data_IF_022094839015
#
_entry.id   IF_022094839015
#
_cell.length_a   1.000
_cell.length_b   1.000
_cell.length_c   1.000
_cell.angle_alpha   90.00
_cell.angle_beta   90.00
_cell.angle_gamma   90.00
#
_symmetry.space_group_name_H-M   'P 1'
#
loop_
_entity.id
_entity.type
_entity.pdbx_description
1 polymer ?
#
# COMPACT_ATOMS: atom_id res chain seq x y z
N UNK A 1 -22.42 14.50 -26.45
CA UNK A 1 -21.75 13.91 -26.07
C UNK A 1 -21.26 12.54 -26.84
N UNK A 2 -20.10 11.77 -27.66
CA UNK A 2 -20.49 10.27 -28.06
C UNK A 2 -21.01 9.37 -27.20
N UNK A 3 -21.23 8.59 -27.74
CA UNK A 3 -21.70 7.25 -27.05
C UNK A 3 -21.43 7.24 -26.00
N UNK A 4 -19.89 6.79 -26.37
CA UNK A 4 -18.78 6.43 -25.14
C UNK A 4 -19.05 7.42 -23.91
N UNK A 5 -19.20 8.59 -23.95
CA UNK A 5 -18.91 9.35 -23.21
C UNK A 5 -20.20 9.17 -22.18
N UNK A 6 -20.83 9.35 -22.52
CA UNK A 6 -22.53 8.90 -22.18
C UNK A 6 -22.72 7.37 -21.19
N UNK A 7 -22.18 6.37 -21.93
CA UNK A 7 -22.13 5.14 -21.51
C UNK A 7 -21.44 5.63 -20.23
N UNK A 8 -20.04 6.09 -20.37
CA UNK A 8 -19.36 6.32 -18.93
C UNK A 8 -19.86 7.10 -17.50
N UNK A 9 -20.30 8.33 -18.43
CA UNK A 9 -21.45 9.27 -17.24
C UNK A 9 -22.18 8.20 -16.56
N UNK A 10 -22.75 7.74 -17.61
CA UNK A 10 -23.83 6.88 -16.70
C UNK A 10 -23.44 5.34 -15.90
N UNK A 11 -22.48 4.76 -16.18
CA UNK A 11 -21.59 3.88 -15.38
C UNK A 11 -21.11 4.81 -14.10
N UNK A 12 -20.58 5.76 -14.08
CA UNK A 12 -20.00 6.69 -12.54
C UNK A 12 -21.56 7.26 -12.26
N UNK A 13 -22.40 7.39 -12.39
CA UNK A 13 -23.62 8.15 -11.56
C UNK A 13 -24.03 7.01 -11.40
N UNK A 14 -24.11 5.80 -11.79
CA UNK A 14 -24.72 4.18 -11.39
C UNK A 14 -23.73 3.77 -9.81
N UNK A 15 -22.27 3.99 -10.23
CA UNK A 15 -21.74 3.85 -8.94
C UNK A 15 -22.15 4.86 -8.11
N UNK A 16 -22.08 6.15 -7.86
CA UNK A 16 -22.57 7.23 -7.02
C UNK A 16 -23.67 6.82 -6.42
N UNK A 17 -24.83 6.30 -7.29
CA UNK A 17 -25.97 6.20 -6.62
C UNK A 17 -26.05 5.17 -5.22
N UNK A 18 -24.88 4.12 -5.85
CA UNK A 18 -25.27 2.81 -4.66
C UNK A 18 -23.72 3.07 -3.49
N UNK A 19 -22.96 3.52 -3.92
CA UNK A 19 -21.77 4.30 -2.93
C UNK A 19 -21.42 5.36 -2.42
N UNK A 20 -22.79 6.12 -2.13
CA UNK A 20 -22.92 7.78 -1.94
C UNK A 20 -21.87 8.19 -0.97
N UNK A 21 -21.55 7.34 -0.10
CA UNK A 21 -20.60 8.03 1.79
C UNK A 21 -19.09 6.67 1.17
N UNK A 22 -18.85 6.97 0.05
CA UNK A 22 -17.74 6.65 -0.44
C UNK A 22 -16.75 7.56 -0.81
N UNK A 23 -16.25 8.69 -0.83
CA UNK A 23 -15.81 9.99 -1.82
C UNK A 23 -14.29 9.45 -1.91
N UNK A 24 -13.44 8.48 -1.41
CA UNK A 24 -12.33 7.70 -1.63
C UNK A 24 -12.42 7.13 -2.71
N UNK A 25 -13.56 6.16 -2.84
CA UNK A 25 -13.83 5.23 -3.98
C UNK A 25 -14.29 5.96 -5.09
N UNK A 26 -15.23 6.39 -4.86
CA UNK A 26 -15.95 7.53 -5.75
C UNK A 26 -14.86 8.30 -7.08
N UNK A 27 -14.18 8.73 -6.31
CA UNK A 27 -12.94 9.70 -6.78
C UNK A 27 -12.72 8.89 -7.71
N UNK A 28 -11.78 7.38 -7.41
CA UNK A 28 -10.88 6.73 -8.40
C UNK A 28 -11.38 6.03 -9.48
N UNK A 29 -12.79 5.75 -9.35
CA UNK A 29 -14.10 5.56 -10.38
C UNK A 29 -14.10 6.37 -11.45
N UNK A 30 -14.22 7.46 -10.73
CA UNK A 30 -14.24 8.60 -12.06
C UNK A 30 -13.26 9.16 -12.56
N UNK A 31 -11.99 9.01 -12.15
CA UNK A 31 -10.61 9.14 -12.28
C UNK A 31 -9.87 8.45 -13.09
N UNK A 32 -10.23 6.93 -13.09
CA UNK A 32 -10.25 6.04 -13.81
C UNK A 32 -10.89 5.94 -15.13
N UNK A 33 -12.38 6.02 -14.95
CA UNK A 33 -13.07 5.91 -15.96
C UNK A 33 -13.22 6.78 -17.43
N UNK A 34 -12.64 7.85 -16.67
CA UNK A 34 -12.47 9.26 -17.64
C UNK A 34 -11.67 9.27 -18.50
N UNK A 35 -10.89 8.39 -18.14
CA UNK A 35 -9.03 7.87 -18.72
C UNK A 35 -9.86 7.47 -20.41
N UNK A 36 -10.50 6.30 -19.90
CA UNK A 36 -11.05 5.25 -20.26
C UNK A 36 -11.22 5.37 -21.92
N UNK A 37 -12.13 6.57 -22.35
CA UNK A 37 -12.72 7.06 -23.36
C UNK A 37 -12.32 6.69 -25.33
N UNK A 38 -10.94 6.54 -24.96
CA UNK A 38 -10.50 6.57 -26.37
C UNK A 38 -10.57 4.57 -26.16
N UNK A 39 -10.44 3.89 -25.30
CA UNK A 39 -10.21 2.58 -25.76
C UNK A 39 -11.45 1.82 -25.79
N UNK A 40 -12.87 2.74 -25.34
CA UNK A 40 -14.21 2.45 -25.84
C UNK A 40 -14.72 2.65 -26.95
N UNK A 41 -13.71 3.73 -27.44
CA UNK A 41 -13.89 4.26 -29.25
C UNK A 41 -14.13 3.34 -29.91
N UNK A 42 -12.62 2.71 -29.18
CA UNK A 42 -11.98 1.72 -30.17
C UNK A 42 -12.67 0.42 -30.51
N UNK A 43 -13.30 -0.17 -28.98
CA UNK A 43 -13.07 -1.48 -28.83
C UNK A 43 -14.68 -0.71 -28.07
N UNK A 44 -16.15 -0.71 -29.03
CA UNK A 44 -17.23 -0.50 -28.53
C UNK A 44 -18.46 -1.55 -27.61
N UNK A 45 -17.84 -2.87 -28.34
CA UNK A 45 -18.08 -4.23 -27.73
C UNK A 45 -17.80 -4.41 -26.42
N UNK A 46 -17.16 -3.61 -25.42
CA UNK A 46 -17.13 -3.34 -24.23
C UNK A 46 -18.41 -2.71 -23.69
N UNK A 47 -18.90 -2.19 -24.09
CA UNK A 47 -20.18 -1.81 -24.16
C UNK A 47 -21.24 -2.33 -23.75
N UNK A 48 -21.41 -3.29 -24.24
CA UNK A 48 -22.29 -3.79 -25.12
C UNK A 48 -22.31 -5.45 -24.42
N UNK A 49 -21.02 -5.45 -23.58
CA UNK A 49 -20.89 -6.57 -22.06
C UNK A 49 -21.10 -5.85 -20.99
N UNK A 50 -21.14 -4.43 -20.78
CA UNK A 50 -21.84 -3.92 -19.66
C UNK A 50 -20.27 -4.20 -18.82
N UNK A 51 -18.81 -4.25 -19.21
CA UNK A 51 -17.64 -4.17 -19.05
C UNK A 51 -17.19 -3.27 -17.58
N UNK A 52 -17.39 -2.06 -17.78
CA UNK A 52 -17.02 -1.13 -16.56
C UNK A 52 -18.16 -0.72 -15.68
N UNK A 53 -19.20 -1.17 -15.85
CA UNK A 53 -20.54 -1.46 -14.66
C UNK A 53 -19.83 -2.96 -13.61
N UNK A 54 -19.41 -3.72 -14.14
CA UNK A 54 -19.27 -5.00 -13.79
C UNK A 54 -17.26 -4.93 -13.07
N UNK A 55 -16.64 -4.32 -13.75
CA UNK A 55 -15.52 -3.88 -13.25
C UNK A 55 -15.32 -3.22 -11.82
N UNK A 56 -16.84 -1.68 -12.08
CA UNK A 56 -16.37 -1.14 -10.70
C UNK A 56 -16.96 -1.77 -9.55
N UNK A 57 -18.06 -3.28 -9.92
CA UNK A 57 -18.14 -3.64 -8.64
C UNK A 57 -17.50 -4.93 -7.81
N UNK A 58 -16.97 -4.91 -6.93
CA UNK A 58 -16.40 -6.04 -6.39
C UNK A 58 -17.22 -7.16 -6.32
N UNK A 59 -16.30 -7.91 -6.74
CA UNK A 59 -16.45 -9.45 -7.03
C UNK A 59 -16.89 -10.03 -5.50
N UNK A 60 -16.38 -10.21 -4.70
CA UNK A 60 -16.83 -9.97 -3.27
C UNK A 60 -16.57 -9.07 -2.21
N UNK A 61 -16.86 -8.64 -1.23
CA UNK A 61 -16.77 -7.91 0.20
C UNK A 61 -17.34 -8.77 1.59
N UNK A 62 -16.21 -8.56 2.38
CA UNK A 62 -16.48 -9.67 4.04
C UNK A 62 -16.26 -8.44 4.66
N UNK A 63 -17.09 -7.94 5.29
CA UNK A 63 -17.47 -7.00 7.14
C UNK A 63 -17.13 -8.12 7.88
N UNK A 64 -16.39 -8.07 8.76
CA UNK A 64 -16.26 -8.76 10.71
C UNK A 64 -15.92 -8.49 11.64
N UNK A 65 -16.54 -8.87 12.42
CA UNK A 65 -15.67 -8.10 13.82
C UNK A 65 -14.65 -9.07 14.20
N UNK A 66 -13.97 -7.86 15.21
CA UNK A 66 -12.73 -8.55 15.66
C UNK A 66 -12.49 -8.46 16.78
N UNK A 67 -12.91 -9.59 18.37
CA UNK A 67 -12.90 -9.20 19.16
C UNK A 67 -11.84 -8.66 20.02
N UNK A 68 -10.79 -8.67 20.68
CA UNK A 68 -9.37 -8.90 21.25
C UNK A 68 -9.71 -8.55 23.11
N UNK A 69 -8.25 -9.09 23.77
CA UNK A 69 -8.36 -8.04 24.95
C UNK A 69 -7.02 -7.71 24.75
N UNK A 70 -6.96 -6.69 25.10
CA UNK A 70 -6.01 -5.62 25.82
C UNK A 70 -4.70 -6.03 26.47
N UNK A 71 -3.45 -5.68 27.16
CA UNK A 71 -2.74 -5.71 27.81
C UNK A 71 -3.73 -5.73 29.55
N UNK A 72 -4.51 -5.26 29.75
CA UNK A 72 -5.57 -4.60 31.16
C UNK A 72 -6.38 -5.29 31.19
N UNK A 73 -6.79 -6.88 30.25
CA UNK A 73 -7.81 -7.30 30.74
C UNK A 73 -8.92 -7.13 30.31
N UNK A 74 -9.42 -5.62 29.38
CA UNK A 74 -10.23 -5.40 28.64
C UNK A 74 -10.73 -6.36 27.56
N UNK A 75 -12.36 -6.00 27.32
CA UNK A 75 -12.39 -6.12 25.72
C UNK A 75 -12.73 -5.23 25.27
N UNK A 76 -12.06 -5.59 23.93
CA UNK A 76 -11.80 -4.64 22.66
C UNK A 76 -12.76 -4.91 21.47
N UNK A 77 -13.10 -4.11 20.68
CA UNK A 77 -13.84 -4.19 19.49
C UNK A 77 -13.94 -3.53 18.71
N UNK A 78 -12.97 -4.31 17.20
CA UNK A 78 -12.67 -3.86 16.19
C UNK A 78 -13.56 -4.20 14.66
N UNK A 79 -13.44 -3.45 13.69
CA UNK A 79 -14.13 -3.92 12.66
C UNK A 79 -13.14 -4.04 11.52
N UNK A 80 -13.28 -5.98 10.96
CA UNK A 80 -12.26 -6.24 10.09
C UNK A 80 -13.00 -6.40 8.42
N UNK A 81 -11.43 -6.15 7.68
CA UNK A 81 -12.39 -5.88 6.16
C UNK A 81 -11.61 -6.60 5.15
N UNK A 82 -12.29 -7.34 4.09
CA UNK A 82 -11.65 -8.09 2.91
C UNK A 82 -12.40 -7.75 1.48
N UNK A 83 -11.67 -6.92 0.78
CA UNK A 83 -12.45 -6.91 -0.32
C UNK A 83 -11.77 -7.77 -1.34
N UNK A 84 -12.60 -8.64 -2.03
CA UNK A 84 -11.93 -9.03 -3.37
C UNK A 84 -12.24 -8.80 -4.52
N UNK A 85 -11.87 -7.79 -5.31
CA UNK A 85 -12.31 -7.18 -5.90
C UNK A 85 -12.35 -7.43 -7.61
N UNK A 86 -11.47 -8.12 -7.82
CA UNK A 86 -11.33 -8.89 -9.13
C UNK A 86 -10.17 -9.93 -9.51
N UNK A 87 -10.68 -10.88 -9.90
CA UNK A 87 -9.94 -12.41 -10.50
C UNK A 87 -9.53 -12.83 -11.04
N UNK A 88 -9.63 -11.63 -12.61
CA UNK A 88 -9.73 -12.06 -13.88
C UNK A 88 -8.46 -12.43 -13.91
N UNK A 89 -7.97 -12.07 -13.88
CA UNK A 89 -5.96 -12.68 -14.16
C UNK A 89 -5.16 -13.06 -13.03
N UNK A 90 -5.80 -14.00 -12.16
CA UNK A 90 -4.95 -14.76 -11.10
C UNK A 90 -5.90 -14.63 -9.45
N UNK A 91 -5.33 -14.92 -8.36
CA UNK A 91 -5.51 -14.80 -7.05
C UNK A 91 -5.56 -13.29 -6.83
N UNK A 92 -6.65 -12.73 -6.00
CA UNK A 92 -6.77 -11.32 -5.52
C UNK A 92 -5.63 -11.22 -4.81
N UNK A 93 -5.26 -10.43 -5.33
CA UNK A 93 -3.73 -9.56 -4.61
C UNK A 93 -3.96 -8.28 -3.84
N UNK A 94 -3.70 -8.04 -2.28
CA UNK A 94 -3.13 -6.78 -1.97
C UNK A 94 -3.11 -6.63 -0.79
N UNK A 95 -2.69 -5.90 -0.22
CA UNK A 95 -2.33 -5.69 1.52
C UNK A 95 -3.60 -5.36 2.13
N UNK A 96 -3.34 -5.91 3.19
CA UNK A 96 -3.51 -5.25 4.39
C UNK A 96 -3.55 -4.31 5.62
N UNK A 97 -4.21 -2.84 5.88
CA UNK A 97 -3.89 -1.77 6.22
C UNK A 97 -4.74 -2.01 7.76
N UNK A 98 -3.94 -1.25 8.79
CA UNK A 98 -4.37 -1.49 10.60
C UNK A 98 -4.38 -0.18 10.40
N UNK A 99 -5.25 0.60 10.63
CA UNK A 99 -4.84 2.71 10.79
C UNK A 99 -6.88 2.75 11.64
N UNK A 100 -6.92 3.64 11.87
CA UNK A 100 -8.06 4.03 12.99
C UNK A 100 -8.84 4.75 11.95
N UNK A 101 -8.58 5.19 10.74
CA UNK A 101 -9.07 5.70 9.50
C UNK A 101 -9.64 4.90 8.59
N UNK A 102 -9.57 3.28 8.30
CA UNK A 102 -10.20 2.15 7.82
C UNK A 102 -11.38 2.11 7.76
N UNK A 103 -11.94 2.32 6.57
CA UNK A 103 -13.82 2.18 6.36
C UNK A 103 -13.81 1.73 5.09
N UNK A 104 -14.98 0.79 4.84
CA UNK A 104 -14.92 0.49 3.36
C UNK A 104 -14.50 0.71 2.34
N UNK A 105 -15.33 2.34 2.29
CA UNK A 105 -14.75 3.33 1.35
C UNK A 105 -13.18 3.36 0.93
N UNK A 106 -12.45 3.69 1.62
CA UNK A 106 -10.83 3.50 1.78
C UNK A 106 -10.59 1.86 1.57
N UNK A 107 -10.70 1.08 1.58
CA UNK A 107 -10.71 -0.29 1.17
C UNK A 107 -11.07 -0.68 0.09
N UNK A 108 -12.30 -0.30 -0.77
CA UNK A 108 -12.40 -0.53 -1.97
C UNK A 108 -11.64 0.43 -2.86
N UNK A 109 -11.78 2.07 -2.77
CA UNK A 109 -10.70 3.00 -3.70
C UNK A 109 -9.24 2.24 -3.58
N UNK A 110 -8.89 1.35 -2.44
CA UNK A 110 -7.65 0.85 -2.65
C UNK A 110 -7.76 -0.65 -3.67
N UNK A 111 -8.82 -1.27 -3.27
CA UNK A 111 -8.79 -2.29 -3.52
C UNK A 111 -8.89 -2.28 -5.65
N UNK A 112 -9.64 -1.71 -5.67
CA UNK A 112 -9.92 -1.12 -7.16
C UNK A 112 -8.75 -0.38 -7.77
N UNK A 113 -7.94 0.50 -7.72
CA UNK A 113 -6.17 0.70 -8.08
C UNK A 113 -5.71 -0.35 -7.86
N UNK A 114 -5.85 -1.65 -7.12
CA UNK A 114 -4.50 -2.42 -7.21
C UNK A 114 -5.15 -3.65 -8.44
N UNK A 115 -6.27 -3.57 -8.85
CA UNK A 115 -6.70 -4.05 -10.30
C UNK A 115 -5.61 -4.10 -11.10
N UNK A 116 -5.98 -2.88 -11.67
CA UNK A 116 -4.69 -1.79 -12.65
C UNK A 116 -3.20 -2.25 -12.31
N UNK A 117 -3.24 -1.90 -11.03
CA UNK A 117 -1.48 -1.88 -10.68
C UNK A 117 -0.95 -3.12 -11.03
N UNK A 118 -2.07 -4.41 -10.31
CA UNK A 118 -1.25 -5.67 -10.71
C UNK A 118 -1.34 -6.29 -11.77
N UNK A 119 -2.72 -5.49 -12.98
CA UNK A 119 -2.56 -6.24 -14.13
C UNK A 119 -1.30 -5.21 -15.14
N UNK A 120 -0.54 -4.60 -14.70
CA UNK A 120 0.49 -3.67 -15.05
C UNK A 120 1.82 -4.31 -15.09
N UNK A 121 1.46 -5.55 -13.65
CA UNK A 121 3.30 -6.15 -13.73
C UNK A 121 3.48 -7.33 -14.21
N UNK A 122 2.57 -7.68 -15.49
CA UNK A 122 2.51 -8.87 -16.20
C UNK A 122 1.93 -10.08 -15.46
N UNK A 123 1.82 -10.20 -14.40
CA UNK A 123 2.09 -11.18 -13.39
C UNK A 123 0.32 -11.83 -13.51
N UNK A 124 0.36 -12.88 -13.27
CA UNK A 124 -1.24 -13.78 -12.74
C UNK A 124 -2.13 -13.11 -11.31
N UNK A 125 -2.13 -12.17 -11.02
CA UNK A 125 -2.26 -11.23 -9.85
C UNK A 125 -3.61 -10.77 -9.63
N UNK A 126 -4.57 -11.03 -9.40
CA UNK A 126 -5.96 -10.22 -9.38
C UNK A 126 -5.56 -9.43 -7.75
N UNK A 127 -7.11 -8.24 -8.26
CA UNK A 127 -6.87 -6.90 -7.31
C UNK A 127 -7.95 -7.27 -5.70
N UNK A 128 -7.17 -7.31 -5.15
CA UNK A 128 -8.21 -6.70 -3.71
C UNK A 128 -7.24 -6.27 -2.72
N UNK A 129 -8.26 -5.54 -1.47
CA UNK A 129 -7.50 -5.06 -0.57
C UNK A 129 -8.70 -5.64 0.75
N UNK A 130 -7.85 -5.42 2.06
CA UNK A 130 -8.52 -5.71 3.39
C UNK A 130 -7.90 -4.67 4.54
N UNK A 131 -7.88 -4.89 5.62
CA UNK A 131 -7.46 -3.86 6.81
C UNK A 131 -8.64 -4.30 7.99
N UNK A 132 -8.25 -2.95 9.02
CA UNK A 132 -8.83 -2.80 10.13
C UNK A 132 -8.97 -1.31 10.68
N UNK A 133 -9.59 -0.93 11.23
CA UNK A 133 -10.13 0.36 12.17
C UNK A 133 -9.08 -0.39 13.19
N UNK A 134 -8.39 -1.17 13.40
CA UNK A 134 -7.22 -0.77 14.20
C UNK A 134 -6.53 -0.01 14.64
N UNK A 135 -5.73 0.19 15.84
CA UNK A 135 -4.51 1.41 15.75
C UNK A 135 -3.70 0.55 16.40
N UNK A 136 -2.27 0.61 16.17
CA UNK A 136 -1.29 -0.90 16.33
C UNK A 136 -0.43 0.54 17.17
N UNK A 137 -0.26 1.96 16.89
CA UNK A 137 0.33 2.81 17.38
C UNK A 137 0.05 2.44 19.18
N UNK A 138 0.98 2.81 20.19
CA UNK A 138 0.47 2.37 21.40
C UNK A 138 0.33 0.96 22.18
N UNK A 139 0.59 0.26 20.78
CA UNK A 139 -0.25 -1.25 21.18
C UNK A 139 1.14 -2.04 21.65
N UNK A 140 1.27 -2.84 22.91
CA UNK A 140 2.15 -3.83 23.01
C UNK A 140 2.27 -4.63 21.77
N UNK A 141 3.44 -6.14 21.74
CA UNK A 141 3.64 -6.72 20.95
C UNK A 141 2.48 -7.70 21.18
N UNK A 142 2.28 -8.23 22.20
CA UNK A 142 1.16 -9.00 22.96
C UNK A 142 -0.43 -8.67 22.34
N UNK A 143 -0.47 -7.07 22.65
CA UNK A 143 -1.82 -6.81 22.16
C UNK A 143 -1.71 -6.59 20.48
N UNK A 144 -0.94 -6.28 19.84
CA UNK A 144 -0.79 -6.90 18.38
C UNK A 144 -0.79 -8.86 17.68
N UNK A 145 -0.30 -8.72 18.77
CA UNK A 145 -0.24 -10.66 18.28
C UNK A 145 -1.98 -11.31 18.41
N UNK A 146 -2.29 -10.62 19.51
CA UNK A 146 -3.79 -11.19 20.05
C UNK A 146 -5.05 -10.62 19.04
N UNK A 147 -4.90 -9.59 18.70
CA UNK A 147 -5.58 -9.01 17.51
C UNK A 147 -5.38 -9.24 16.22
N UNK A 148 -4.09 -10.09 15.79
CA UNK A 148 -4.03 -10.21 14.56
C UNK A 148 -4.54 -11.82 14.64
N UNK A 149 -4.56 -12.65 15.78
CA UNK A 149 -5.00 -13.94 15.86
C UNK A 149 -6.29 -13.74 15.89
N UNK A 150 -6.85 -12.97 16.49
CA UNK A 150 -8.53 -12.74 16.50
C UNK A 150 -9.00 -12.54 14.51
N UNK A 151 -7.79 -11.83 13.87
CA UNK A 151 -8.37 -11.13 12.69
C UNK A 151 -8.61 -12.29 11.55
N UNK A 152 -7.17 -13.00 11.75
CA UNK A 152 -7.07 -13.98 11.04
C UNK A 152 -7.99 -15.40 11.32
N UNK A 153 -8.56 -15.32 12.57
CA UNK A 153 -9.42 -16.97 12.82
C UNK A 153 -10.55 -15.95 12.37
N UNK A 154 -11.05 -14.88 11.98
CA UNK A 154 -12.26 -15.17 10.51
C UNK A 154 -11.26 -15.38 9.37
N UNK A 155 -10.27 -14.42 9.08
CA UNK A 155 -10.35 -14.11 7.64
C UNK A 155 -9.38 -15.47 7.10
N UNK A 156 -9.16 -16.58 7.76
CA UNK A 156 -8.58 -18.02 7.18
C UNK A 156 -9.36 -18.86 6.20
N UNK A 157 -10.33 -18.24 6.25
CA UNK A 157 -12.01 -19.29 5.52
C UNK A 157 -12.04 -18.38 4.15
N UNK A 158 -11.56 -17.09 3.97
CA UNK A 158 -11.74 -16.67 2.71
C UNK A 158 -10.44 -16.14 1.90
N UNK A 159 -9.38 -17.01 2.55
CA UNK A 159 -7.68 -16.47 2.03
C UNK A 159 -7.32 -18.04 1.27
N UNK A 160 -6.53 -18.00 0.44
CA UNK A 160 -5.70 -18.82 0.13
C UNK A 160 -4.71 -18.68 -0.98
N UNK A 161 -3.33 -20.05 -1.30
CA UNK A 161 -2.64 -19.35 -2.39
C UNK A 161 -3.15 -19.35 -3.93
N UNK A 162 -4.42 -20.26 -3.89
CA UNK A 162 -4.97 -19.84 -5.21
C UNK A 162 -6.31 -19.23 -5.38
N UNK A 163 -6.49 -18.57 -4.16
CA UNK A 163 -7.51 -17.65 -4.10
C UNK A 163 -7.66 -16.18 -3.29
N UNK A 164 -7.04 -15.90 -2.60
CA UNK A 164 -6.46 -14.60 -2.12
C UNK A 164 -5.32 -14.49 -1.29
N UNK A 165 -4.54 -13.62 -1.58
CA UNK A 165 -3.01 -13.63 -1.23
C UNK A 165 -2.87 -12.19 -0.84
N UNK A 166 -3.00 -11.70 0.87
CA UNK A 166 -2.76 -11.12 1.53
C UNK A 166 -1.23 -10.67 1.29
N UNK A 167 -1.00 -9.12 2.01
CA UNK A 167 0.31 -9.10 2.07
C UNK A 167 0.06 -8.22 3.22
N UNK A 168 1.18 -7.00 3.57
CA UNK A 168 1.71 -5.85 4.67
C UNK A 168 1.45 -3.96 3.86
N UNK A 169 0.65 -3.40 4.54
CA UNK A 169 0.12 -2.04 4.14
C UNK A 169 0.60 -1.11 5.45
N UNK A 170 0.19 -0.34 5.77
CA UNK A 170 0.30 0.64 6.61
C UNK A 170 -0.24 0.05 8.03
N UNK A 171 0.30 0.06 8.49
CA UNK A 171 0.37 -0.48 10.35
C UNK A 171 0.44 -2.33 10.05
N UNK A 172 0.68 -2.93 8.80
CA UNK A 172 0.99 -4.38 9.09
C UNK A 172 2.44 -4.50 8.32
N UNK A 173 3.10 -4.54 9.36
CA UNK A 173 4.64 -5.08 8.48
C UNK A 173 5.06 -6.32 8.38
N UNK A 174 6.23 -6.77 8.79
CA UNK A 174 6.97 -8.07 9.09
C UNK A 174 6.42 -9.03 10.07
N UNK A 175 6.04 -7.91 11.42
CA UNK A 175 5.92 -8.26 12.63
C UNK A 175 4.74 -9.17 12.55
N UNK A 176 3.39 -8.58 12.12
CA UNK A 176 1.87 -8.78 11.75
C UNK A 176 1.88 -9.91 10.82
N UNK A 177 2.24 -9.64 9.90
CA UNK A 177 2.67 -10.83 8.64
C UNK A 177 3.16 -11.94 9.77
N UNK A 178 4.29 -12.18 10.42
CA UNK A 178 4.47 -13.23 10.99
C UNK A 178 3.06 -13.84 12.28
N UNK A 179 2.32 -12.95 12.67
CA UNK A 179 1.65 -13.18 13.69
C UNK A 179 0.13 -14.06 12.88
N UNK A 180 -0.05 -13.16 12.05
CA UNK A 180 -0.85 -13.82 10.91
C UNK A 180 -0.78 -14.96 10.29
N UNK A 181 0.34 -14.89 9.65
CA UNK A 181 0.51 -16.51 9.04
C UNK A 181 1.07 -17.28 10.12
N UNK A 182 1.53 -17.31 11.32
CA UNK A 182 1.51 -18.24 12.47
C UNK A 182 0.15 -18.32 12.72
N UNK A 183 -0.89 -17.86 12.82
CA UNK A 183 -2.77 -18.18 13.11
C UNK A 183 -3.02 -18.57 11.92
N UNK A 184 -2.43 -18.50 10.50
CA UNK A 184 -3.60 -19.20 9.82
C UNK A 184 -2.72 -20.22 9.25
N UNK A 185 -1.63 -20.79 9.43
CA UNK A 185 -1.15 -21.92 9.97
C UNK A 185 -1.65 -22.75 10.84
N UNK A 186 -2.13 -22.65 12.04
CA UNK A 186 -2.71 -22.80 13.22
C UNK A 186 -3.80 -23.52 13.02
N UNK A 187 -4.88 -22.85 12.34
CA UNK A 187 -6.00 -23.22 11.85
C UNK A 187 -6.10 -24.03 10.92
N UNK A 188 -5.75 -23.93 9.79
CA UNK A 188 -5.41 -24.58 8.04
C UNK A 188 -4.89 -26.26 8.59
N UNK A 189 -4.38 -26.43 9.68
CA UNK A 189 -3.15 -27.18 9.70
C UNK A 189 -2.23 -27.55 8.66
N UNK A 190 -1.68 -26.51 8.04
CA UNK A 190 -0.79 -26.93 7.00
C UNK A 190 0.23 -25.82 6.69
N UNK A 191 1.33 -26.20 6.03
CA UNK A 191 1.84 -25.17 5.98
C UNK A 191 1.89 -24.76 3.97
N UNK A 192 1.24 -23.60 3.95
CA UNK A 192 0.58 -22.88 2.69
C UNK A 192 1.33 -21.89 2.66
N UNK A 193 2.30 -21.94 2.13
CA UNK A 193 3.63 -20.65 1.71
C UNK A 193 3.06 -19.57 1.26
N UNK A 194 2.36 -20.00 -0.07
CA UNK A 194 1.62 -19.13 -0.98
C UNK A 194 0.65 -17.88 -0.39
N UNK A 195 -0.02 -18.51 0.72
CA UNK A 195 -1.11 -17.44 1.20
C UNK A 195 -0.75 -16.20 1.83
N UNK A 196 0.51 -15.75 2.13
CA UNK A 196 1.01 -14.50 2.18
C UNK A 196 1.96 -14.17 1.82
N UNK A 197 2.26 -12.58 1.26
CA UNK A 197 3.71 -12.16 1.03
C UNK A 197 4.43 -11.03 1.97
N UNK A 198 5.68 -11.12 2.43
CA UNK A 198 6.14 -10.29 2.93
C UNK A 198 6.51 -10.72 4.31
N UNK A 199 6.42 -12.21 4.15
CA UNK A 199 7.27 -13.28 4.89
C UNK A 199 8.36 -12.70 5.38
N UNK A 200 8.97 -13.43 6.93
CA UNK A 200 10.09 -13.10 7.08
C UNK A 200 10.61 -14.37 6.14
N UNK A 201 12.52 -14.20 5.90
CA UNK A 201 13.43 -15.19 5.23
C UNK A 201 13.24 -16.05 5.69
N UNK A 202 13.38 -16.83 7.11
CA UNK A 202 13.47 -17.95 7.35
C UNK A 202 12.02 -18.65 7.18
N UNK A 203 11.09 -17.93 6.68
CA UNK A 203 9.53 -18.88 6.69
C UNK A 203 9.05 -18.54 5.26
N UNK A 204 9.86 -18.48 4.41
CA UNK A 204 9.26 -18.00 3.05
C UNK A 204 9.07 -16.72 2.69
N UNK A 205 9.97 -15.98 3.11
CA UNK A 205 10.14 -14.94 2.02
C UNK A 205 10.80 -14.86 1.04
N UNK A 206 10.96 -13.39 0.86
CA UNK A 206 11.57 -13.13 -0.48
C UNK A 206 12.99 -12.29 -0.13
N UNK A 207 14.20 -12.34 -0.68
CA UNK A 207 15.20 -11.08 -0.91
C UNK A 207 14.32 -10.23 -1.75
N UNK A 208 15.02 -8.45 -1.02
CA UNK A 208 14.45 -7.81 -2.13
C UNK A 208 13.56 -6.95 -1.63
N UNK A 209 12.86 -7.82 -0.77
CA UNK A 209 10.91 -7.19 -0.77
C UNK A 209 10.81 -6.32 0.41
N UNK A 210 11.80 -5.94 1.37
CA UNK A 210 11.83 -4.26 1.70
C UNK A 210 12.21 -3.10 1.04
N UNK A 211 13.41 -3.38 -0.20
CA UNK A 211 13.44 -2.61 -1.08
C UNK A 211 12.57 -2.10 -1.86
N UNK A 212 11.98 -3.52 -2.62
CA UNK A 212 11.17 -3.35 -3.64
C UNK A 212 10.72 -2.60 -4.04
N UNK A 213 9.89 -1.88 -3.21
CA UNK A 213 8.69 -0.79 -3.67
C UNK A 213 9.60 0.66 -3.99
N UNK A 214 10.96 0.62 -3.71
CA UNK A 214 11.49 2.09 -3.40
C UNK A 214 12.20 1.98 -4.97
N UNK A 215 12.84 0.70 -4.69
CA UNK A 215 13.77 0.56 -5.70
C UNK A 215 12.81 0.79 -7.55
N UNK A 216 11.90 -0.11 -7.26
CA UNK A 216 10.78 -0.12 -8.85
C UNK A 216 10.62 1.69 -9.00
N UNK A 217 9.73 2.33 -7.96
CA UNK A 217 9.78 3.65 -8.49
C UNK A 217 11.15 4.35 -8.76
N UNK A 218 12.46 4.15 -8.32
CA UNK A 218 13.31 4.85 -8.69
C UNK A 218 13.62 3.98 -10.11
N UNK A 219 13.62 2.70 -10.70
CA UNK A 219 13.85 2.39 -11.55
C UNK A 219 12.59 2.61 -12.63
N UNK A 220 11.76 2.71 -12.58
CA UNK A 220 10.57 3.53 -13.41
C UNK A 220 11.44 4.93 -13.99
N UNK A 221 11.21 5.70 -12.67
CA UNK A 221 11.90 7.03 -12.97
C UNK A 221 12.95 6.98 -14.16
N UNK A 222 14.60 6.43 -13.74
CA UNK A 222 15.21 5.66 -14.55
C UNK A 222 15.14 5.73 -16.05
N UNK A 223 13.76 5.13 -15.93
CA UNK A 223 13.41 4.90 -17.73
C UNK A 223 13.09 6.06 -18.44
N UNK A 224 11.99 6.74 -17.50
CA UNK A 224 11.29 7.64 -18.48
C UNK A 224 12.41 9.20 -18.06
N UNK A 225 14.07 9.12 -17.23
CA UNK A 225 14.89 9.85 -17.63
C UNK A 225 15.48 9.77 -19.04
N UNK A 226 16.12 8.27 -19.18
CA UNK A 226 16.38 7.83 -20.12
C UNK A 226 15.81 8.18 -21.80
N UNK A 227 14.65 7.68 -21.49
CA UNK A 227 13.24 8.57 -22.70
C UNK A 227 13.72 9.66 -22.85
N UNK A 228 14.36 10.90 -22.04
CA UNK A 228 14.87 12.30 -22.07
C UNK A 228 15.88 12.58 -22.16
N UNK A 229 16.85 11.31 -22.12
CA UNK A 229 18.00 11.35 -22.71
C UNK A 229 18.89 11.91 -21.06
N UNK A 230 18.33 11.22 -20.29
CA UNK A 230 19.13 12.14 -18.74
C UNK A 230 18.99 10.70 -18.07
N UNK A 231 20.12 10.97 -17.04
CA UNK A 231 19.85 9.71 -15.45
C UNK A 231 20.36 10.38 -14.46
N UNK A 232 20.44 9.50 -13.46
CA UNK A 232 20.59 9.84 -11.88
C UNK A 232 21.85 10.79 -11.48
N UNK A 233 22.55 10.86 -12.42
CA UNK A 233 24.11 11.12 -12.22
C UNK A 233 24.39 13.00 -11.98
N UNK A 234 24.22 12.84 -10.56
CA UNK A 234 24.51 14.62 -9.99
C UNK A 234 23.32 15.31 -9.77
N UNK A 235 22.02 14.83 -10.20
CA UNK A 235 20.77 15.59 -10.22
C UNK A 235 20.45 15.07 -8.73
N UNK A 236 19.61 16.02 -7.86
CA UNK A 236 19.25 16.52 -6.72
C UNK A 236 17.82 15.79 -6.92
N UNK A 237 17.18 14.88 -5.93
CA UNK A 237 15.80 14.20 -5.71
C UNK A 237 15.31 14.71 -4.43
N UNK A 238 14.02 15.59 -4.63
CA UNK A 238 13.09 15.16 -3.98
C UNK A 238 12.41 14.08 -3.03
N UNK A 239 12.34 13.89 -2.07
CA UNK A 239 11.43 12.66 -1.57
C UNK A 239 11.10 12.99 -0.20
N UNK A 240 9.46 12.34 -0.17
CA UNK A 240 8.73 12.37 0.91
C UNK A 240 8.61 10.74 2.03
N UNK A 241 8.45 10.98 2.96
CA UNK A 241 8.66 10.04 3.59
C UNK A 241 9.87 9.61 4.27
N UNK A 242 9.82 8.91 5.16
CA UNK A 242 10.94 8.44 5.65
C UNK A 242 10.64 6.48 5.98
N UNK A 243 9.52 6.25 5.57
CA UNK A 243 9.36 4.69 5.55
C UNK A 243 9.85 3.55 4.51
N UNK A 244 9.67 2.60 4.62
CA UNK A 244 10.26 1.50 3.58
C UNK A 244 10.46 1.69 2.29
N UNK A 245 9.51 2.70 1.96
CA UNK A 245 9.21 2.99 0.37
C UNK A 245 10.61 3.60 0.34
N UNK A 246 10.40 5.38 0.82
CA UNK A 246 11.44 6.39 0.85
C UNK A 246 12.90 5.79 1.52
N UNK A 247 13.19 4.98 2.07
CA UNK A 247 14.48 4.24 2.13
C UNK A 247 14.78 3.49 1.01
N UNK A 248 14.10 2.79 1.09
CA UNK A 248 14.96 2.04 -0.72
C UNK A 248 14.73 2.78 -1.68
N UNK A 249 14.13 4.09 -2.19
CA UNK A 249 14.19 4.98 -3.08
C UNK A 249 15.62 5.37 -2.60
N UNK A 250 15.57 5.79 -1.32
CA UNK A 250 17.87 6.91 -1.27
C UNK A 250 18.72 5.84 -1.84
N UNK A 251 18.53 4.71 -1.24
CA UNK A 251 19.40 3.25 -1.88
C UNK A 251 19.67 3.39 -2.92
N UNK A 252 18.61 3.30 -3.08
CA UNK A 252 18.33 3.09 -5.09
C UNK A 252 19.23 4.20 -5.89
N UNK A 253 18.63 5.57 -5.43
CA UNK A 253 18.73 6.34 -6.00
C UNK A 253 20.40 7.48 -6.02
N UNK A 254 20.52 6.94 -4.63
CA UNK A 254 22.59 6.52 -4.19
C UNK A 254 23.31 5.82 -5.15
N UNK A 255 23.08 4.57 -5.35
CA UNK A 255 23.46 4.08 -5.81
C UNK A 255 23.56 3.69 -7.32
N UNK A 256 22.54 4.80 -8.28
CA UNK A 256 22.65 5.42 -9.47
C UNK A 256 23.52 6.90 -9.66
N UNK A 257 23.90 7.49 -8.62
CA UNK A 257 24.69 8.69 -8.45
C UNK A 257 23.32 9.82 -8.60
N UNK A 258 22.74 9.79 -7.96
CA UNK A 258 21.77 10.58 -7.83
C UNK A 258 22.01 10.91 -6.00
N UNK A 259 21.26 12.05 -5.88
CA UNK A 259 21.51 12.59 -4.45
C UNK A 259 19.92 12.87 -3.30
N UNK A 260 19.27 12.23 -3.01
CA UNK A 260 17.82 12.62 -2.35
C UNK A 260 18.40 13.40 -1.20
N UNK A 261 17.87 14.93 -1.07
CA UNK A 261 18.08 15.73 -0.33
C UNK A 261 17.06 16.40 0.39
N UNK A 262 15.63 15.61 0.52
CA UNK A 262 14.85 15.82 1.70
C UNK A 262 14.13 14.14 2.08
N UNK A 263 13.98 14.38 3.27
CA UNK A 263 13.08 13.33 3.64
C UNK A 263 11.48 13.73 4.55
N UNK A 264 10.50 13.76 4.59
CA UNK A 264 9.74 14.01 5.50
C UNK A 264 8.81 12.85 6.05
N UNK A 265 8.37 13.45 7.79
CA UNK A 265 7.62 12.58 8.17
C UNK A 265 6.21 13.64 8.54
N UNK A 266 5.10 12.96 9.60
CA UNK A 266 4.35 13.93 9.97
C UNK A 266 4.16 15.08 11.02
N UNK A 267 5.59 14.97 11.28
CA UNK A 267 6.30 16.32 12.34
C UNK A 267 6.88 17.77 11.65
N UNK A 268 7.35 17.51 9.87
CA UNK A 268 7.88 18.09 8.92
C UNK A 268 8.39 16.98 8.39
N UNK A 269 9.52 18.24 7.53
CA UNK A 269 10.63 17.84 6.63
C UNK A 269 12.15 17.86 6.93
N UNK A 270 13.05 17.52 6.58
CA UNK A 270 14.61 17.48 6.33
C UNK A 270 14.86 18.32 4.82
N UNK A 271 15.68 19.05 5.24
CA UNK A 271 16.71 19.53 3.95
C UNK A 271 18.03 19.01 4.33
N UNK A 272 18.69 17.73 3.50
CA UNK A 272 20.39 17.45 3.78
C UNK A 272 20.78 17.97 2.62
N UNK A 273 21.88 18.93 1.83
CA UNK A 273 22.68 19.71 0.93
C UNK A 273 23.48 18.53 0.48
N UNK A 274 24.04 17.60 1.71
CA UNK A 274 24.81 16.74 1.56
C UNK A 274 24.36 15.34 0.70
N UNK A 275 22.99 15.01 1.36
CA UNK A 275 22.24 14.04 0.45
C UNK A 275 22.12 12.89 1.32
N UNK A 276 21.11 12.23 1.75
CA UNK A 276 20.79 10.61 2.55
C UNK A 276 21.36 9.67 1.75
N UNK A 277 22.86 9.38 2.07
CA UNK A 277 23.88 8.44 1.85
C UNK A 277 24.05 7.53 3.12
N UNK A 278 25.37 6.44 2.64
CA UNK A 278 25.69 5.39 3.38
C UNK A 278 25.04 5.30 4.57
N UNK A 279 25.89 5.64 5.92
CA UNK A 279 25.20 5.94 6.95
C UNK A 279 24.20 6.18 7.65
N UNK A 280 23.87 7.24 6.46
CA UNK A 280 22.72 7.80 6.70
C UNK A 280 20.84 7.26 6.21
N UNK A 281 21.57 6.40 5.36
CA UNK A 281 20.47 5.59 4.74
C UNK A 281 20.50 4.41 5.69
N UNK A 282 21.23 3.86 6.38
CA UNK A 282 21.26 2.45 7.54
C UNK A 282 20.72 3.09 8.62
N UNK A 283 20.69 4.59 8.72
CA UNK A 283 19.81 4.77 10.10
C UNK A 283 18.35 5.30 10.01
N UNK A 284 18.29 5.31 8.64
CA UNK A 284 16.63 5.16 8.43
C UNK A 284 16.24 3.57 8.50
N UNK A 285 16.71 2.76 8.42
CA UNK A 285 16.25 1.54 9.02
C UNK A 285 16.46 1.36 10.95
N UNK A 286 17.15 1.63 11.15
CA UNK A 286 17.06 2.16 12.40
C UNK A 286 16.06 2.48 13.17
N UNK A 287 15.46 3.87 12.72
CA UNK A 287 14.06 4.75 13.31
C UNK A 287 13.29 4.07 12.55
N UNK A 288 13.16 2.81 11.70
CA UNK A 288 11.97 2.42 11.26
C UNK A 288 11.88 0.85 12.20
N UNK A 289 13.26 0.60 12.96
CA UNK A 289 13.18 -0.73 13.35
C UNK A 289 12.76 -0.50 14.93
N UNK A 290 13.53 0.69 15.52
CA UNK A 290 13.79 0.78 17.14
C UNK A 290 13.03 1.65 17.74
N UNK A 291 12.18 2.48 17.15
CA UNK A 291 11.51 3.83 17.84
C UNK A 291 9.87 3.76 17.38
N UNK A 292 9.08 2.90 17.89
CA UNK A 292 7.23 3.09 17.55
C UNK A 292 7.18 4.63 17.73
N UNK A 293 7.62 5.75 17.82
CA UNK A 293 7.26 7.01 17.87
C UNK A 293 8.34 7.83 16.96
N UNK A 294 9.21 7.80 16.36
CA UNK A 294 10.40 7.89 15.22
C UNK A 294 9.66 9.14 14.97
N UNK A 295 10.88 10.19 14.44
CA UNK A 295 10.04 11.41 13.91
C UNK A 295 11.21 12.11 13.23
N UNK A 296 11.03 12.68 12.05
CA UNK A 296 11.88 13.10 11.11
C UNK A 296 12.88 14.19 11.40
N UNK A 297 12.50 14.53 12.77
CA UNK A 297 13.16 15.71 13.31
C UNK A 297 14.47 14.72 13.95
N UNK A 298 14.46 13.26 15.07
CA UNK A 298 15.36 12.59 14.93
C UNK A 298 16.60 12.08 14.21
N UNK A 299 16.38 12.59 12.46
CA UNK A 299 17.31 12.44 11.32
C UNK A 299 18.05 14.00 11.77
N UNK A 300 17.44 14.87 11.73
CA UNK A 300 17.89 16.84 11.85
C UNK A 300 18.85 16.20 13.25
N UNK A 301 18.52 15.89 14.19
CA UNK A 301 18.98 16.33 15.33
C UNK A 301 20.55 15.40 15.22
N UNK A 302 20.43 14.04 14.65
CA UNK A 302 21.32 13.33 14.78
C UNK A 302 22.40 13.85 13.81
N UNK A 303 22.12 14.44 12.10
CA UNK A 303 23.35 14.92 11.00
C UNK A 303 23.29 15.82 10.99
N UNK A 304 22.72 17.20 12.25
CA UNK A 304 22.50 18.75 12.61
C UNK A 304 22.27 19.02 11.27
N UNK A 305 21.41 18.83 10.38
CA UNK A 305 20.48 19.01 8.89
C UNK A 305 19.65 19.69 9.38
N UNK A 306 19.11 21.09 8.54
CA UNK A 306 17.73 21.83 8.73
C UNK A 306 16.68 20.84 8.99
N UNK A 307 15.61 21.44 9.77
CA UNK A 307 14.16 20.84 10.17
C UNK A 307 12.96 21.77 9.44
N UNK A 308 12.07 21.73 9.24
CA UNK A 308 11.12 22.55 8.97
C UNK A 308 9.66 21.76 9.46
N UNK A 309 9.48 22.06 10.38
CA UNK A 309 8.11 21.92 11.12
C UNK A 309 6.84 21.79 10.67
N UNK A 310 6.02 21.00 10.49
CA UNK A 310 5.13 20.54 9.88
C UNK A 310 4.72 21.36 8.03
N UNK A 311 5.89 21.63 7.88
CA UNK A 311 6.09 21.78 5.94
C UNK A 311 6.11 20.76 5.55
N UNK A 312 6.48 20.75 4.12
CA UNK A 312 6.39 19.68 2.89
C UNK A 312 7.43 20.07 1.79
N UNK A 313 8.13 19.38 1.51
CA UNK A 313 9.60 19.46 1.16
C UNK A 313 8.74 20.12 -0.49
N UNK A 314 8.06 20.28 -0.76
CA UNK A 314 7.96 20.48 -2.16
C UNK A 314 8.67 21.89 -2.86
N UNK A 315 8.32 22.54 -1.85
CA UNK A 315 9.48 24.45 -1.88
C UNK A 315 10.99 23.85 -2.18
N UNK A 316 11.79 22.84 -2.14
CA UNK A 316 12.93 22.64 -2.30
C UNK A 316 13.30 22.73 -3.45
N UNK A 317 14.25 23.47 -4.21
CA UNK A 317 14.77 23.06 -5.68
C UNK A 317 15.25 21.35 -5.52
N UNK A 318 15.12 20.65 -6.87
CA UNK A 318 15.10 19.39 -7.13
C UNK A 318 15.03 19.35 -8.87
N UNK A 319 15.26 18.50 -9.33
CA UNK A 319 15.59 18.24 -10.73
C UNK A 319 14.54 17.19 -10.93
#
# INVERSE_FOLDING_TARGET
MSNVQAYINGVIENVKKRNGNEPEFLQTVEEVLSSLGPVFEKHPEYMDENLLERFCEPERQIMFRVPWVDDNGNLQVNRGYRVQFNGAIGPYKGGLRFHPSVYIGIIKFLGFEQILKNSLTGLPIGGGKGGSDFDPRGKSDNEIMRFCQSFMTELNRHIGPDVDVPAGDIGVGGREIGYLYGQYRRIKGAFQNGVLTGKGLTYGGSLIRPEATGYGVTYYCQEMLKHEGLDFKGKTVAVSGFGNVAWGACKKISDLGGRVVTLSGPDGYIYDPEGVTGEKIDYLVEMLNINKGARIKDYADKYGVQFFAGEKPWNVKAN
#
